data_IF_784629429774
#
_entry.id   IF_784629429774
#
_cell.length_a   1.000
_cell.length_b   1.000
_cell.length_c   1.000
_cell.angle_alpha   90.00
_cell.angle_beta   90.00
_cell.angle_gamma   90.00
#
_symmetry.space_group_name_H-M   'P 1'
#
loop_
_entity.id
_entity.type
_entity.pdbx_description
1 polymer ?
#
# COMPACT_ATOMS: atom_id res chain seq x y z
N UNK A 1 -6.20 -9.54 24.58
CA UNK A 1 -5.02 -10.43 24.75
C UNK A 1 -4.71 -10.63 26.21
N UNK A 2 -4.18 -11.49 26.64
CA UNK A 2 -3.18 -12.13 27.62
C UNK A 2 -2.23 -10.33 27.82
N UNK A 3 -1.72 -10.20 29.04
CA UNK A 3 -0.21 -9.35 29.11
C UNK A 3 0.79 -9.72 28.60
N UNK A 4 1.51 -9.06 27.94
CA UNK A 4 2.61 -9.48 26.83
C UNK A 4 2.72 -10.25 25.55
N UNK A 5 1.40 -10.60 25.08
CA UNK A 5 1.17 -11.24 24.39
C UNK A 5 1.61 -10.20 22.46
N UNK A 6 1.52 -8.65 22.83
CA UNK A 6 1.69 -7.95 21.52
C UNK A 6 2.86 -8.03 21.32
N UNK A 7 4.04 -7.50 22.27
CA UNK A 7 5.17 -7.56 22.46
C UNK A 7 5.70 -9.07 21.60
N UNK A 8 5.60 -9.81 21.98
CA UNK A 8 5.82 -11.64 21.69
C UNK A 8 5.55 -11.71 19.79
N UNK A 9 4.50 -11.17 19.72
CA UNK A 9 3.79 -11.22 17.93
C UNK A 9 4.91 -10.22 16.52
N UNK A 10 5.06 -9.01 17.90
CA UNK A 10 6.23 -8.40 16.98
C UNK A 10 7.52 -8.60 17.21
N UNK A 11 7.92 -9.17 18.38
CA UNK A 11 9.71 -10.03 17.71
C UNK A 11 9.13 -11.01 16.89
N UNK A 12 8.35 -12.03 16.80
CA UNK A 12 8.27 -13.29 16.24
C UNK A 12 8.18 -12.64 14.56
N UNK A 13 7.10 -11.18 14.27
CA UNK A 13 7.34 -10.71 13.09
C UNK A 13 8.81 -10.39 12.63
N UNK A 14 9.51 -9.34 13.30
CA UNK A 14 11.04 -8.96 13.35
C UNK A 14 11.85 -10.35 12.91
N UNK A 15 12.06 -11.59 13.30
CA UNK A 15 12.20 -12.32 13.24
C UNK A 15 12.11 -13.58 11.98
N UNK A 16 11.27 -12.67 10.90
CA UNK A 16 10.78 -13.11 9.69
C UNK A 16 9.27 -14.29 9.46
N UNK A 17 8.53 -14.17 10.78
CA UNK A 17 7.69 -14.81 10.72
C UNK A 17 6.36 -14.33 10.06
N UNK A 18 6.11 -14.95 9.23
CA UNK A 18 5.18 -14.41 8.07
C UNK A 18 3.67 -14.42 8.66
N UNK A 19 3.86 -15.69 9.58
CA UNK A 19 2.08 -15.65 10.23
C UNK A 19 1.75 -14.48 11.33
N UNK A 20 2.98 -14.54 12.31
CA UNK A 20 2.87 -13.31 12.97
C UNK A 20 3.10 -11.85 12.26
N UNK A 21 3.49 -11.86 11.52
CA UNK A 21 3.73 -10.31 10.67
C UNK A 21 2.09 -10.03 10.10
N UNK A 22 1.25 -11.26 9.88
CA UNK A 22 0.07 -10.93 9.44
C UNK A 22 -0.65 -10.51 10.91
N UNK A 23 -0.53 -11.64 11.80
CA UNK A 23 -1.34 -11.26 12.73
C UNK A 23 -0.89 -9.86 13.81
N UNK A 24 -0.13 -9.42 13.47
CA UNK A 24 0.67 -8.09 13.96
C UNK A 24 0.29 -7.08 13.38
N UNK A 25 -0.08 -7.05 11.57
CA UNK A 25 -1.28 -6.18 11.04
C UNK A 25 -2.42 -5.86 11.49
N UNK A 26 -2.64 -7.62 11.39
CA UNK A 26 -4.57 -7.53 12.04
C UNK A 26 -4.54 -6.43 13.79
N UNK A 27 -3.52 -7.06 14.14
CA UNK A 27 -3.79 -5.95 15.20
C UNK A 27 -3.54 -4.37 15.30
N UNK A 28 -2.55 -4.33 14.87
CA UNK A 28 -2.42 -3.10 13.78
C UNK A 28 -3.39 -2.17 13.37
N UNK A 29 -4.53 -2.79 12.59
CA UNK A 29 -5.97 -2.92 12.21
C UNK A 29 -6.79 -2.49 13.14
N UNK A 30 -7.17 -3.20 14.30
CA UNK A 30 -7.94 -3.12 15.19
C UNK A 30 -7.53 -1.85 16.44
N UNK A 31 -6.65 -1.19 16.29
CA UNK A 31 -5.95 -0.18 16.46
C UNK A 31 -6.46 -0.97 18.53
N UNK A 32 -5.61 0.06 19.25
CA UNK A 32 -6.01 0.06 20.93
C UNK A 32 -4.72 0.23 21.77
N UNK A 33 -4.68 -0.04 22.37
CA UNK A 33 -3.39 0.07 23.69
C UNK A 33 -2.01 -1.53 22.99
N UNK A 34 -2.68 -2.22 22.89
CA UNK A 34 -1.96 -3.60 22.51
C UNK A 34 -0.92 -3.02 21.25
N UNK A 35 -1.82 -2.55 19.67
CA UNK A 35 -1.32 -2.44 18.62
C UNK A 35 -0.03 -0.75 18.70
N UNK A 36 -0.74 0.29 19.70
CA UNK A 36 0.19 1.18 20.16
C UNK A 36 1.71 0.59 20.40
N UNK A 37 1.47 -0.24 21.68
CA UNK A 37 2.80 -0.73 22.29
C UNK A 37 3.55 -1.81 21.36
N UNK A 38 3.19 -2.64 20.63
CA UNK A 38 3.42 -3.72 19.65
C UNK A 38 4.26 -2.02 17.98
N UNK A 39 3.50 -0.77 18.00
CA UNK A 39 4.43 -0.35 17.45
C UNK A 39 5.27 0.43 18.08
N UNK A 40 5.02 0.63 19.06
CA UNK A 40 6.56 0.94 20.10
C UNK A 40 7.31 0.64 20.21
N UNK A 41 7.60 -0.85 20.14
CA UNK A 41 8.30 -1.88 20.16
C UNK A 41 9.50 -1.96 18.78
N UNK A 42 8.77 -1.78 17.54
CA UNK A 42 8.81 -1.85 16.30
C UNK A 42 9.93 -0.83 15.90
N UNK A 43 9.26 0.50 16.46
CA UNK A 43 10.05 2.02 16.15
C UNK A 43 11.27 2.08 15.75
N UNK A 44 12.04 1.43 16.78
CA UNK A 44 13.64 1.58 16.35
C UNK A 44 14.01 0.99 15.45
N UNK A 45 13.04 0.17 14.64
CA UNK A 45 13.59 -0.67 13.77
C UNK A 45 13.16 -0.13 12.21
N UNK A 46 12.58 1.03 12.04
CA UNK A 46 11.65 1.64 11.22
C UNK A 46 12.93 2.57 10.87
N UNK A 47 12.26 3.51 9.49
CA UNK A 47 13.27 4.06 8.28
C UNK A 47 14.33 3.48 7.73
N UNK A 48 14.46 2.13 7.49
CA UNK A 48 15.23 1.35 6.48
C UNK A 48 14.73 1.46 4.93
N UNK A 49 13.51 1.49 4.90
CA UNK A 49 12.78 1.24 3.72
C UNK A 49 12.64 1.97 2.68
N UNK A 50 12.35 1.72 1.49
CA UNK A 50 11.90 2.68 0.24
C UNK A 50 10.63 2.81 0.24
N UNK A 51 9.65 4.12 0.71
CA UNK A 51 8.18 3.50 0.51
C UNK A 51 7.69 4.71 -0.92
N UNK A 52 6.95 3.53 -1.76
CA UNK A 52 7.09 4.10 -2.79
C UNK A 52 5.17 4.12 -2.86
N UNK A 53 4.55 5.57 -3.12
CA UNK A 53 3.11 5.43 -3.27
C UNK A 53 2.63 4.90 -4.65
N UNK A 54 1.76 4.68 -4.89
CA UNK A 54 1.40 4.64 -6.24
C UNK A 54 -0.49 4.79 -6.30
N UNK A 55 -1.04 5.83 -7.06
CA UNK A 55 -2.02 6.14 -7.04
C UNK A 55 -2.16 6.80 -8.31
N UNK A 56 -4.13 7.17 -8.86
CA UNK A 56 -4.15 7.92 -9.96
C UNK A 56 -5.81 7.00 -10.26
N UNK A 57 -6.45 7.32 -11.43
CA UNK A 57 -8.06 7.21 -11.28
C UNK A 57 -8.31 5.46 -11.48
N UNK A 58 -9.87 5.11 -10.80
CA UNK A 58 -9.58 3.35 -11.01
C UNK A 58 -9.78 3.16 -12.10
N UNK A 59 -9.45 2.01 -12.25
CA UNK A 59 -9.00 1.23 -13.89
C UNK A 59 -7.88 1.81 -14.53
N UNK A 60 -7.12 2.80 -13.73
CA UNK A 60 -5.56 3.49 -14.50
C UNK A 60 -4.66 2.13 -15.05
N UNK A 61 -4.75 0.83 -13.85
CA UNK A 61 -4.19 -0.31 -13.96
C UNK A 61 -3.05 0.25 -12.70
N UNK A 62 -3.28 0.43 -11.91
CA UNK A 62 -2.25 0.74 -10.34
C UNK A 62 -2.21 -0.52 -10.22
N UNK A 63 -2.90 -1.68 -9.72
CA UNK A 63 -2.83 -3.15 -9.36
C UNK A 63 -1.89 -3.90 -10.20
N UNK A 64 -1.77 -3.59 -11.38
CA UNK A 64 -1.26 -4.33 -12.33
C UNK A 64 0.13 -3.95 -12.38
N UNK A 65 0.26 -2.52 -12.41
CA UNK A 65 1.88 -1.84 -12.38
C UNK A 65 2.63 -2.22 -11.27
N UNK A 66 1.85 -2.03 -9.67
CA UNK A 66 2.01 -2.54 -8.53
C UNK A 66 3.00 -4.06 -8.55
N UNK A 67 2.19 -4.51 -9.04
CA UNK A 67 2.17 -6.44 -9.30
C UNK A 67 3.66 -6.24 -10.28
N UNK A 68 4.11 -5.66 -11.40
CA UNK A 68 5.48 -5.74 -12.24
C UNK A 68 6.03 -5.25 -11.91
N UNK A 69 5.71 -4.36 -11.18
CA UNK A 69 7.33 -3.49 -10.41
C UNK A 69 7.58 -4.35 -9.12
N UNK A 70 7.02 -4.94 -8.20
CA UNK A 70 7.14 -5.88 -7.56
C UNK A 70 7.76 -7.04 -8.00
N UNK A 71 7.87 -7.42 -9.36
CA UNK A 71 8.79 -8.81 -9.88
C UNK A 71 9.57 -8.09 -10.45
N UNK A 72 9.70 -6.79 -11.23
CA UNK A 72 11.25 -6.26 -11.29
C UNK A 72 12.26 -6.34 -10.40
N UNK A 73 11.23 -5.38 -9.04
CA UNK A 73 12.03 -5.73 -7.67
C UNK A 73 12.50 -6.87 -7.30
N UNK A 74 11.79 -7.77 -7.79
CA UNK A 74 12.69 -9.37 -6.90
C UNK A 74 13.28 -9.94 -8.02
N UNK A 75 13.57 -9.56 -9.25
CA UNK A 75 14.71 -9.78 -10.04
C UNK A 75 15.66 -9.66 -9.88
N UNK A 76 15.54 -8.42 -9.08
CA UNK A 76 17.14 -7.72 -8.20
C UNK A 76 17.47 -8.25 -7.02
N UNK A 77 16.37 -9.37 -6.71
CA UNK A 77 16.40 -10.02 -4.76
C UNK A 77 16.15 -8.90 -3.67
N UNK A 78 15.40 -7.95 -4.11
CA UNK A 78 14.94 -6.67 -3.50
C UNK A 78 14.18 -7.63 -2.94
N UNK A 79 13.53 -7.16 -1.52
CA UNK A 79 12.24 -7.93 -0.17
C UNK A 79 11.53 -6.51 -0.65
N UNK A 80 10.22 -7.09 -0.79
CA UNK A 80 9.12 -6.21 -1.19
C UNK A 80 7.93 -6.72 -0.25
N UNK A 81 7.75 -5.52 0.02
CA UNK A 81 6.13 -5.39 1.04
C UNK A 81 5.60 -4.77 0.15
N UNK A 82 3.82 -5.14 0.58
CA UNK A 82 2.61 -4.38 -0.60
C UNK A 82 1.36 -4.13 0.24
N UNK A 83 1.12 -2.83 0.37
CA UNK A 83 0.00 -2.54 0.78
C UNK A 83 -1.15 -1.82 -0.21
N UNK A 84 -1.87 -2.59 -0.52
CA UNK A 84 -3.15 -2.52 -1.05
C UNK A 84 -4.34 -2.20 -0.44
N UNK A 85 -4.68 -0.79 -0.45
CA UNK A 85 -6.12 0.05 0.08
C UNK A 85 -7.13 0.18 -1.10
N UNK A 86 -8.16 -0.92 -0.62
CA UNK A 86 -9.42 -1.15 -1.20
C UNK A 86 -10.89 -0.18 -0.76
N UNK A 87 -11.73 0.36 -1.27
CA UNK A 87 -12.75 0.92 -0.50
C UNK A 87 -13.20 0.48 0.00
N UNK A 88 -13.71 1.05 1.72
CA UNK A 88 -14.85 -0.49 2.27
C UNK A 88 -16.06 -0.14 1.30
N UNK A 89 -17.12 -1.21 1.22
CA UNK A 89 -18.44 -1.56 0.83
C UNK A 89 -19.04 -0.54 1.83
N UNK A 90 -20.08 0.36 1.22
CA UNK A 90 -20.90 1.25 2.08
C UNK A 90 -21.84 0.69 2.35
N UNK A 91 -22.19 -1.00 2.17
CA UNK A 91 -23.56 -1.28 2.86
C UNK A 91 -22.99 -2.73 3.72
N UNK A 92 -21.66 -3.14 3.60
CA UNK A 92 -21.63 -4.16 4.52
C UNK A 92 -20.21 -3.69 5.06
N UNK A 93 -19.98 -3.06 4.89
CA UNK A 93 -18.27 -2.18 5.85
C UNK A 93 -17.33 -2.98 5.57
N UNK A 94 -17.25 -4.66 4.89
CA UNK A 94 -16.20 -5.28 4.49
C UNK A 94 -15.77 -4.13 3.27
N UNK A 95 -14.22 -5.16 2.37
CA UNK A 95 -13.83 -4.88 1.32
C UNK A 95 -13.75 -5.95 0.03
N UNK A 96 -14.35 -5.67 -1.30
CA UNK A 96 -13.89 -6.86 -1.74
C UNK A 96 -12.46 -7.06 -2.24
N UNK A 97 -11.83 -7.25 -1.57
CA UNK A 97 -10.08 -7.47 -1.72
C UNK A 97 -10.06 -7.92 -2.94
N UNK A 98 -10.10 -7.94 -3.94
CA UNK A 98 -10.00 -7.81 -5.46
C UNK A 98 -8.34 -8.01 -5.75
N UNK A 99 -7.37 -7.36 -4.65
CA UNK A 99 -6.00 -6.97 -5.77
C UNK A 99 -5.40 -8.28 -5.02
N UNK A 100 -5.28 -9.45 -4.30
CA UNK A 100 -5.00 -10.82 -3.97
C UNK A 100 -5.33 -11.44 -5.05
N UNK A 101 -6.16 -11.42 -5.74
CA UNK A 101 -6.66 -12.21 -6.76
C UNK A 101 -5.93 -11.73 -8.16
N UNK A 102 -5.57 -10.56 -8.32
CA UNK A 102 -4.78 -10.17 -9.13
C UNK A 102 -3.28 -10.53 -9.23
N UNK A 103 -2.56 -10.60 -8.08
CA UNK A 103 -1.42 -10.65 -7.46
C UNK A 103 -1.00 -12.17 -7.52
N UNK A 104 -1.51 -12.96 -8.11
CA UNK A 104 -1.30 -14.80 -7.78
C UNK A 104 -0.31 -14.93 -8.06
N UNK A 105 0.94 -14.33 -9.21
CA UNK A 105 2.23 -15.20 -8.95
C UNK A 105 3.15 -14.71 -8.63
N UNK A 106 3.09 -13.73 -7.82
CA UNK A 106 3.62 -13.24 -6.37
C UNK A 106 3.55 -14.01 -5.70
N UNK A 107 2.31 -14.79 -5.18
CA UNK A 107 1.90 -15.85 -4.13
C UNK A 107 3.00 -16.28 -4.03
N UNK A 108 3.57 -17.09 -3.07
CA UNK A 108 4.81 -17.81 -2.55
C UNK A 108 5.84 -17.55 -2.53
N UNK A 109 6.43 -15.94 -3.32
CA UNK A 109 7.41 -15.66 -3.51
C UNK A 109 7.97 -15.26 -1.69
N UNK A 110 8.97 -15.88 -1.19
CA UNK A 110 9.48 -15.37 0.38
C UNK A 110 9.53 -14.09 0.51
N UNK A 111 10.58 -13.37 -0.72
CA UNK A 111 10.61 -12.17 -0.42
C UNK A 111 9.62 -10.99 -0.43
N UNK A 112 8.04 -11.47 -0.74
CA UNK A 112 7.42 -10.87 -1.05
C UNK A 112 6.17 -10.89 0.25
N UNK A 113 5.51 -9.76 0.47
CA UNK A 113 4.61 -9.71 1.51
C UNK A 113 3.50 -8.56 0.80
N UNK A 114 2.14 -9.19 0.93
CA UNK A 114 1.19 -8.75 0.40
C UNK A 114 0.01 -8.97 1.46
N UNK A 115 -0.52 -7.05 1.80
CA UNK A 115 -1.80 -7.11 2.74
C UNK A 115 -2.29 -6.40 1.43
N UNK A 116 -3.93 -6.70 1.38
CA UNK A 116 -5.09 -5.31 1.32
C UNK A 116 -5.82 -5.39 2.09
N UNK A 117 -5.92 -3.86 2.29
CA UNK A 117 -6.64 -3.22 3.48
C UNK A 117 -7.98 -2.24 3.41
N UNK A 118 -8.95 -2.17 3.86
CA UNK A 118 -9.92 -0.92 3.86
C UNK A 118 -9.78 0.30 4.62
N UNK A 119 -10.44 1.02 3.33
CA UNK A 119 -10.31 2.50 3.76
C UNK A 119 -11.06 2.33 5.56
N UNK A 120 -11.94 1.26 5.89
CA UNK A 120 -12.39 1.34 7.05
C UNK A 120 -13.28 2.91 7.47
N UNK A 121 -14.09 3.69 6.24
CA UNK A 121 -14.87 4.54 6.83
C UNK A 121 -13.85 6.27 7.39
N UNK A 122 -12.57 6.10 6.51
CA UNK A 122 -11.65 6.80 6.66
C UNK A 122 -12.84 8.32 5.25
N UNK A 123 -13.29 9.36 5.75
CA UNK A 123 -13.80 10.07 4.76
C UNK A 123 -13.43 10.91 4.11
N UNK A 124 -11.87 10.53 3.46
CA UNK A 124 -11.21 11.05 2.22
C UNK A 124 -9.95 11.28 2.96
N UNK A 125 -9.17 9.97 3.28
CA UNK A 125 -7.56 10.07 3.24
C UNK A 125 -6.94 8.60 3.37
N UNK A 126 -5.59 8.67 3.69
CA UNK A 126 -4.63 7.32 3.57
C UNK A 126 -5.27 6.86 5.08
N UNK A 127 -5.92 6.11 5.25
CA UNK A 127 -6.12 5.02 6.72
C UNK A 127 -4.63 5.16 7.61
N UNK A 128 -5.12 6.12 8.92
CA UNK A 128 -4.05 5.62 10.00
C UNK A 128 -3.11 4.41 9.66
N UNK A 129 -4.01 3.51 10.20
CA UNK A 129 -3.46 1.94 9.79
C UNK A 129 -2.56 1.69 9.01
N UNK A 130 -3.05 2.30 7.59
CA UNK A 130 -1.91 2.13 6.58
C UNK A 130 -0.11 2.59 6.61
N UNK A 131 -0.56 3.67 7.20
CA UNK A 131 0.89 4.30 7.29
C UNK A 131 1.56 3.98 8.80
N UNK A 132 1.01 2.76 9.84
CA UNK A 132 1.11 2.44 10.51
C UNK A 132 1.68 0.90 10.35
N UNK A 133 1.03 0.31 9.01
CA UNK A 133 1.48 -1.27 8.71
C UNK A 133 2.57 -0.66 7.70
N UNK A 134 2.84 0.05 7.30
CA UNK A 134 4.44 0.80 6.03
C UNK A 134 5.37 0.30 7.48
N UNK A 135 5.37 1.11 8.33
CA UNK A 135 6.15 1.21 9.31
C UNK A 135 6.64 -0.55 9.89
N UNK A 136 5.18 -1.64 9.91
CA UNK A 136 5.41 -2.48 10.42
C UNK A 136 6.62 -3.55 9.27
N UNK A 137 5.79 -3.12 7.85
CA UNK A 137 6.71 -3.70 6.94
C UNK A 137 8.09 -3.10 7.17
N UNK A 138 8.58 -2.19 7.31
CA UNK A 138 10.01 -1.63 7.25
C UNK A 138 10.05 -2.22 8.45
N UNK A 139 9.85 -2.26 9.52
CA UNK A 139 10.59 -2.92 10.58
C UNK A 139 11.32 -4.53 10.25
N UNK A 140 10.04 -4.98 9.70
CA UNK A 140 10.33 -6.15 9.68
C UNK A 140 11.52 -7.06 7.95
N UNK A 141 11.78 -5.90 7.91
CA UNK A 141 12.97 -5.66 6.88
C UNK A 141 12.37 -5.76 5.67
N UNK A 142 11.64 -5.35 5.12
CA UNK A 142 10.85 -5.08 3.34
C UNK A 142 12.31 -3.99 2.97
N UNK A 143 12.91 -4.16 2.12
CA UNK A 143 13.42 -2.84 1.39
C UNK A 143 12.83 -2.03 0.84
N UNK A 144 11.63 -2.59 0.19
CA UNK A 144 10.93 -1.45 -0.40
C UNK A 144 9.51 -1.91 -0.05
N UNK A 145 8.71 -0.91 0.21
CA UNK A 145 7.38 -0.92 0.19
C UNK A 145 6.26 -0.31 -0.45
N UNK A 146 5.66 -1.05 -1.30
CA UNK A 146 4.88 -0.27 -2.10
C UNK A 146 3.48 -0.22 -1.96
N UNK A 147 2.61 1.34 -1.93
CA UNK A 147 1.54 1.93 -1.44
C UNK A 147 0.49 1.84 -2.19
N UNK A 148 -0.46 0.76 -2.58
CA UNK A 148 -1.25 1.36 -3.63
C UNK A 148 -2.83 1.76 -2.72
N UNK A 149 -3.17 2.97 -3.37
CA UNK A 149 -4.60 3.81 -2.75
C UNK A 149 -5.50 3.36 -4.09
N UNK A 150 -6.95 3.71 -3.34
CA UNK A 150 -8.02 3.41 -4.00
C UNK A 150 -8.45 3.80 -5.27
N UNK A 151 -7.49 4.98 -5.70
CA UNK A 151 -7.60 5.90 -6.54
C UNK A 151 -9.33 6.55 -6.80
N UNK A 152 -9.61 7.16 -5.49
CA UNK A 152 -10.69 8.27 -5.29
C UNK A 152 -10.71 9.30 -4.30
N UNK A 153 -9.90 10.21 -4.43
CA UNK A 153 -10.30 11.46 -3.74
C UNK A 153 -9.50 11.66 -2.45
N UNK A 154 -9.15 12.46 -1.37
CA UNK A 154 -8.38 12.74 -0.91
C UNK A 154 -7.42 11.96 -0.31
N UNK A 155 -7.46 10.47 -0.44
CA UNK A 155 -6.44 9.41 0.09
C UNK A 155 -5.15 9.62 -0.94
N UNK A 156 -5.44 10.39 -2.16
CA UNK A 156 -4.37 10.05 -3.29
C UNK A 156 -3.33 11.57 -3.05
N UNK A 157 -3.85 12.30 -2.37
CA UNK A 157 -2.78 13.60 -1.49
C UNK A 157 -1.77 12.70 -0.41
N UNK A 158 -3.05 12.11 0.33
CA UNK A 158 -2.25 11.72 1.55
C UNK A 158 -0.94 10.87 1.45
N UNK A 159 -0.83 10.29 -0.01
CA UNK A 159 0.37 9.34 -0.20
C UNK A 159 1.39 10.69 -0.41
N UNK A 160 1.56 11.07 -1.22
CA UNK A 160 2.96 12.01 -1.01
C UNK A 160 3.35 12.54 0.66
N UNK A 161 2.55 12.18 1.43
CA UNK A 161 3.15 12.47 2.91
C UNK A 161 3.60 11.32 3.74
N UNK A 162 3.30 10.07 2.82
CA UNK A 162 3.57 9.08 3.73
C UNK A 162 4.95 8.27 2.63
N UNK A 163 5.09 8.73 1.32
CA UNK A 163 5.69 7.96 0.64
C UNK A 163 6.91 8.95 0.26
N UNK A 164 8.32 8.00 -0.08
CA UNK A 164 9.32 9.09 -0.34
C UNK A 164 9.32 9.10 -2.01
N UNK A 165 8.38 8.35 -2.90
CA UNK A 165 8.44 8.34 -4.28
C UNK A 165 6.99 8.50 -4.32
N UNK A 166 5.87 8.88 -4.88
CA UNK A 166 4.87 9.36 -5.63
C UNK A 166 4.80 8.92 -7.20
N UNK A 167 4.24 7.80 -7.71
CA UNK A 167 3.78 7.68 -8.58
C UNK A 167 2.28 8.15 -8.84
N UNK A 168 2.08 8.96 -10.01
CA UNK A 168 0.77 8.77 -10.18
C UNK A 168 0.67 8.45 -12.01
N UNK A 169 -0.40 7.19 -11.86
CA UNK A 169 -1.00 6.85 -12.87
C UNK A 169 -1.79 7.52 -13.58
N UNK A 170 -1.91 7.87 -15.09
CA UNK A 170 -3.22 8.07 -15.93
C UNK A 170 -3.31 6.82 -17.13
N UNK A 171 -4.27 7.15 -17.46
CA UNK A 171 -4.56 5.94 -19.03
C UNK A 171 -5.33 6.68 -19.88
N UNK A 172 -5.11 6.33 -21.20
CA UNK A 172 -5.85 7.51 -21.97
C UNK A 172 -7.62 7.14 -21.90
N UNK A 173 -8.28 7.83 -22.26
CA UNK A 173 -9.86 8.04 -22.26
C UNK A 173 -10.53 7.53 -20.63
N UNK A 174 -9.96 7.64 -19.80
CA UNK A 174 -10.77 7.49 -18.50
C UNK A 174 -11.21 9.18 -18.12
N UNK A 175 -11.22 10.33 -19.02
CA UNK A 175 -11.63 11.27 -18.96
C UNK A 175 -11.51 12.31 -17.41
N UNK A 176 -10.61 12.09 -16.73
CA UNK A 176 -10.47 11.86 -15.48
C UNK A 176 -9.25 13.10 -15.22
N UNK A 177 -8.23 13.44 -16.53
CA UNK A 177 -6.91 14.42 -16.56
C UNK A 177 -7.33 15.68 -16.12
N UNK A 178 -8.75 16.12 -16.46
CA UNK A 178 -8.79 17.56 -15.80
C UNK A 178 -9.30 17.54 -14.41
N UNK A 179 -9.86 16.47 -13.68
CA UNK A 179 -10.18 16.33 -12.57
C UNK A 179 -8.87 16.55 -11.49
N UNK A 180 -7.76 15.11 -12.09
CA UNK A 180 -6.70 14.81 -11.41
C UNK A 180 -5.83 16.30 -11.54
N UNK A 181 -5.89 17.01 -12.40
CA UNK A 181 -4.92 18.40 -12.21
C UNK A 181 -6.10 19.38 -11.14
N UNK A 182 -7.25 19.21 -10.76
CA UNK A 182 -7.61 20.00 -10.10
C UNK A 182 -7.79 19.66 -8.67
N UNK A 183 -7.61 17.97 -8.52
CA UNK A 183 -7.37 17.37 -7.36
C UNK A 183 -5.64 17.72 -6.43
N UNK A 184 -4.78 18.27 -7.55
CA UNK A 184 -3.77 18.41 -7.07
C UNK A 184 -2.52 17.36 -7.00
N UNK A 185 -3.09 16.17 -8.04
CA UNK A 185 -2.65 14.93 -7.99
C UNK A 185 -1.23 14.91 -8.91
N UNK A 186 -1.51 16.04 -9.72
CA UNK A 186 -0.40 16.40 -10.40
C UNK A 186 0.95 16.91 -9.72
N UNK A 187 0.37 17.48 -8.45
CA UNK A 187 1.37 18.39 -8.03
C UNK A 187 2.13 17.59 -6.73
N UNK A 188 1.69 15.92 -6.63
CA UNK A 188 2.20 15.42 -5.69
C UNK A 188 3.33 14.40 -6.57
N UNK A 189 3.68 14.40 -7.47
CA UNK A 189 4.17 13.26 -8.55
C UNK A 189 5.43 13.20 -9.09
N UNK A 190 6.04 12.73 -8.62
CA UNK A 190 7.57 12.37 -8.85
C UNK A 190 7.90 11.66 -9.87
N UNK A 191 6.68 10.80 -10.11
CA UNK A 191 6.47 10.23 -11.29
C UNK A 191 5.28 9.61 -11.84
N UNK A 192 5.50 10.36 -13.25
CA UNK A 192 4.00 10.21 -13.94
C UNK A 192 4.41 9.40 -14.62
N UNK A 193 2.98 8.26 -14.78
CA UNK A 193 2.95 7.18 -15.93
C UNK A 193 2.07 6.97 -16.93
N UNK A 194 1.94 7.55 -17.43
CA UNK A 194 1.15 7.09 -19.10
C UNK A 194 0.77 5.75 -19.00
N UNK A 195 -0.39 5.06 -18.25
CA UNK A 195 -0.17 3.50 -18.72
C UNK A 195 -1.24 3.28 -19.83
N UNK A 196 -1.00 1.89 -20.12
CA UNK A 196 -2.25 1.35 -21.21
C UNK A 196 -2.02 1.73 -22.81
N UNK A 197 -0.31 2.53 -22.85
CA UNK A 197 0.10 3.64 -23.69
C UNK A 197 0.16 2.41 -25.20
N UNK A 198 -0.49 0.62 -25.26
CA UNK A 198 -0.50 0.82 -26.40
C UNK A 198 -2.36 1.21 -26.87
N UNK A 199 -2.76 2.06 -26.28
CA UNK A 199 -4.16 2.23 -26.79
C UNK A 199 -4.41 3.74 -27.82
N UNK A 200 -4.83 3.91 -28.55
CA UNK A 200 -5.30 5.49 -29.12
C UNK A 200 -5.32 6.48 -27.94
N UNK A 201 -4.69 7.72 -28.37
CA UNK A 201 -4.79 8.47 -27.63
C UNK A 201 -3.79 8.95 -26.21
N UNK A 202 -2.65 7.90 -26.17
CA UNK A 202 -1.25 7.95 -25.62
C UNK A 202 -0.50 8.65 -25.52
N UNK A 203 -0.49 9.16 -26.85
CA UNK A 203 0.46 10.44 -27.02
C UNK A 203 -0.18 11.67 -26.29
N UNK A 204 -1.33 11.81 -26.38
CA UNK A 204 -1.99 13.00 -26.00
C UNK A 204 -2.18 13.39 -24.77
N UNK A 205 -2.08 12.15 -23.57
CA UNK A 205 -2.39 12.05 -22.04
C UNK A 205 -1.23 12.54 -21.58
#
# INVERSE_FOLDING_TARGET
MPEGAAPLIATEALNGNRYALARLISLIEDDGADARAALAALYPRTGQAHIVGVTGAPGSGKSTLVNELAKALRAHDTTVGVVAVDPSSPFTGGALLGDRVRMRDLAGDPGVFIRSMATRGSLGGLARATADVVKVLDAAGFAVVLVETVGAGQAEVDIARTAHTTIVIEAPGLGDEVQALKAGLMEIADVLVVNKADRPGAANT
#
